data_IF_342130882806
#
_entry.id   IF_342130882806
#
_cell.length_a   1.000
_cell.length_b   1.000
_cell.length_c   1.000
_cell.angle_alpha   90.00
_cell.angle_beta   90.00
_cell.angle_gamma   90.00
#
_symmetry.space_group_name_H-M   'P 1'
#
loop_
_entity.id
_entity.type
_entity.pdbx_description
1 polymer ?
#
# COMPACT_ATOMS: atom_id res chain seq x y z
N UNK A 1 -27.54 -2.29 53.04
CA UNK A 1 -27.57 -2.02 51.62
C UNK A 1 -26.60 -0.96 50.95
N UNK A 2 -25.15 -1.30 50.96
CA UNK A 2 -24.44 -0.74 50.41
C UNK A 2 -23.23 -1.61 49.78
N UNK A 3 -23.60 -2.80 49.29
CA UNK A 3 -22.66 -3.64 48.01
C UNK A 3 -23.77 -3.75 47.27
N UNK A 4 -23.87 -3.42 46.08
CA UNK A 4 -24.45 -3.31 44.79
C UNK A 4 -23.12 -3.30 44.04
N UNK A 5 -22.79 -4.43 43.43
CA UNK A 5 -21.75 -5.19 43.33
C UNK A 5 -21.18 -3.85 41.89
N UNK A 6 -20.22 -3.44 42.06
CA UNK A 6 -19.63 -2.72 40.96
C UNK A 6 -19.74 -3.76 39.58
N UNK A 7 -19.69 -5.05 39.74
CA UNK A 7 -19.50 -5.98 38.69
C UNK A 7 -21.30 -5.55 37.76
N UNK A 8 -21.93 -5.11 38.19
CA UNK A 8 -23.49 -4.64 37.88
C UNK A 8 -23.51 -3.18 37.11
N UNK A 9 -22.12 -2.56 37.27
CA UNK A 9 -22.53 -1.20 37.09
C UNK A 9 -21.08 -1.22 35.68
N UNK A 10 -20.47 -2.54 35.69
CA UNK A 10 -19.76 -2.89 34.32
C UNK A 10 -20.35 -3.44 33.48
N UNK A 11 -21.41 -4.19 33.39
CA UNK A 11 -22.20 -4.82 32.80
C UNK A 11 -23.19 -3.95 31.65
N UNK A 12 -23.87 -3.15 32.66
CA UNK A 12 -24.50 -1.82 32.15
C UNK A 12 -23.80 -0.86 31.16
N UNK A 13 -22.59 -0.68 31.32
CA UNK A 13 -21.65 -0.03 30.62
C UNK A 13 -21.37 -0.21 29.48
N UNK A 14 -21.48 -1.68 29.07
CA UNK A 14 -20.99 -2.89 28.17
C UNK A 14 -22.24 -2.62 27.02
N UNK A 15 -23.64 -2.54 27.37
CA UNK A 15 -24.62 -2.96 26.69
C UNK A 15 -25.03 -1.98 25.67
N UNK A 16 -24.75 -0.59 25.91
CA UNK A 16 -24.67 0.37 25.37
C UNK A 16 -24.26 1.43 24.12
N UNK A 17 -23.04 0.21 23.83
CA UNK A 17 -22.23 0.57 22.37
C UNK A 17 -22.40 -0.16 21.46
N UNK A 18 -23.45 -0.82 21.04
CA UNK A 18 -23.60 -1.48 19.96
C UNK A 18 -24.44 -0.33 18.66
N UNK A 19 -24.39 0.88 18.50
CA UNK A 19 -24.78 1.80 17.97
C UNK A 19 -23.63 1.97 16.40
N UNK A 20 -23.70 0.96 16.01
CA UNK A 20 -22.76 0.56 14.88
C UNK A 20 -22.94 1.82 13.88
N UNK A 21 -22.68 3.08 14.06
CA UNK A 21 -22.72 4.30 12.73
C UNK A 21 -22.52 3.40 11.36
N UNK A 22 -23.17 3.05 10.57
CA UNK A 22 -22.70 2.69 9.31
C UNK A 22 -22.43 3.73 8.73
N UNK A 23 -21.12 4.13 8.66
CA UNK A 23 -20.15 4.85 7.68
C UNK A 23 -20.81 4.76 6.41
N UNK A 24 -21.46 5.15 5.98
CA UNK A 24 -22.02 5.73 4.32
C UNK A 24 -20.92 5.57 3.54
N UNK A 25 -20.23 4.29 3.51
CA UNK A 25 -18.97 4.90 2.35
C UNK A 25 -19.04 5.34 1.10
N UNK A 26 -18.73 6.41 1.29
CA UNK A 26 -19.28 7.19 -0.31
C UNK A 26 -18.21 6.39 -1.28
N UNK A 27 -19.63 5.92 -2.29
CA UNK A 27 -19.29 5.15 -3.47
C UNK A 27 -18.04 6.25 -4.37
N UNK A 28 -16.56 5.46 -4.39
CA UNK A 28 -15.57 6.01 -5.25
C UNK A 28 -16.22 5.97 -6.84
N UNK A 29 -16.55 7.18 -7.42
CA UNK A 29 -16.60 7.36 -8.61
C UNK A 29 -15.83 6.13 -9.32
N UNK A 30 -16.15 5.84 -10.71
CA UNK A 30 -15.16 4.78 -11.58
C UNK A 30 -14.83 5.83 -12.28
N UNK A 31 -13.29 6.04 -12.65
CA UNK A 31 -12.57 6.85 -13.36
C UNK A 31 -12.86 6.62 -14.67
N UNK A 32 -12.83 6.31 -15.50
CA UNK A 32 -12.35 5.68 -17.09
C UNK A 32 -10.92 5.85 -17.09
N UNK A 33 -10.03 5.16 -16.88
CA UNK A 33 -8.50 5.59 -17.19
C UNK A 33 -7.93 4.00 -17.48
N UNK A 34 -7.50 4.11 -19.21
CA UNK A 34 -7.07 3.44 -19.74
C UNK A 34 -5.65 3.35 -19.53
N UNK A 35 -4.73 4.75 -19.46
CA UNK A 35 -3.27 4.53 -19.06
C UNK A 35 -3.05 5.12 -17.54
N UNK A 36 -1.62 4.60 -17.09
CA UNK A 36 -1.53 5.37 -16.15
C UNK A 36 0.15 4.82 -15.64
N UNK A 37 0.28 5.48 -14.49
CA UNK A 37 1.75 5.06 -14.07
C UNK A 37 1.79 4.13 -12.55
N UNK A 38 2.79 3.36 -12.59
CA UNK A 38 2.98 2.47 -10.99
C UNK A 38 4.26 2.89 -10.40
N UNK A 39 3.80 3.59 -9.46
CA UNK A 39 5.31 3.83 -8.41
C UNK A 39 5.51 2.83 -7.14
N UNK A 40 6.52 2.61 -8.06
CA UNK A 40 7.21 1.36 -6.68
C UNK A 40 8.14 1.81 -6.14
N UNK A 41 8.11 2.16 -4.67
CA UNK A 41 8.87 2.10 -3.49
C UNK A 41 9.43 1.25 -2.50
N UNK A 42 10.34 0.88 -2.98
CA UNK A 42 10.74 -0.61 -2.36
C UNK A 42 12.11 0.13 -1.05
N UNK A 43 12.05 -0.10 0.10
CA UNK A 43 13.25 0.64 0.88
C UNK A 43 13.08 -1.13 1.68
N UNK A 44 14.31 -1.39 2.54
CA UNK A 44 15.03 -2.92 3.09
C UNK A 44 13.61 -2.93 3.81
N UNK A 45 12.79 -2.04 4.36
CA UNK A 45 12.08 -2.67 5.41
C UNK A 45 10.21 -2.80 5.21
N UNK A 46 10.15 -2.14 3.62
CA UNK A 46 8.41 -2.10 3.79
C UNK A 46 8.86 -2.02 1.92
N UNK A 47 7.94 -2.47 1.14
CA UNK A 47 7.44 -1.77 -0.54
C UNK A 47 6.09 -1.19 -0.21
N UNK A 48 6.00 -0.44 -1.29
CA UNK A 48 4.48 0.63 -0.76
C UNK A 48 4.54 0.51 -2.48
N UNK A 49 3.31 0.24 -3.37
CA UNK A 49 2.79 0.19 -4.71
C UNK A 49 1.41 1.57 -4.92
N UNK A 50 2.07 2.41 -5.97
CA UNK A 50 1.35 3.18 -5.70
C UNK A 50 0.54 3.62 -7.30
N UNK A 51 -0.08 3.13 -7.81
CA UNK A 51 -0.55 3.38 -9.05
C UNK A 51 -1.90 4.98 -9.22
N UNK A 52 -1.36 5.80 -10.61
CA UNK A 52 -2.05 7.10 -10.49
C UNK A 52 -1.90 6.97 -12.02
N UNK A 53 -3.19 8.24 -12.07
CA UNK A 53 -3.57 8.68 -13.53
C UNK A 53 -1.84 9.52 -14.15
N UNK A 54 -2.03 9.30 -15.75
CA UNK A 54 -1.16 10.37 -16.32
C UNK A 54 -0.78 11.91 -15.53
N UNK A 55 -1.96 12.40 -15.42
CA UNK A 55 -1.50 13.27 -14.04
C UNK A 55 -1.21 13.72 -13.17
N UNK A 56 -0.68 12.22 -12.18
CA UNK A 56 -0.41 12.26 -10.80
C UNK A 56 -1.20 11.88 -10.19
N UNK A 57 -2.48 11.93 -10.14
CA UNK A 57 -3.26 11.30 -9.45
C UNK A 57 -3.25 10.23 -8.73
N UNK A 58 -3.77 10.12 -7.72
CA UNK A 58 -2.96 8.36 -7.30
C UNK A 58 -5.00 7.79 -7.59
N UNK A 59 -5.29 6.62 -8.00
CA UNK A 59 -6.36 5.94 -8.50
C UNK A 59 -6.21 4.77 -7.24
N UNK A 60 -5.17 3.95 -6.76
CA UNK A 60 -4.85 3.37 -5.97
C UNK A 60 -3.43 3.03 -5.49
N UNK A 61 -3.24 2.51 -4.42
CA UNK A 61 -2.09 1.94 -3.57
C UNK A 61 -2.33 0.60 -2.78
N UNK A 62 -1.27 0.07 -2.14
CA UNK A 62 -1.18 -0.74 -1.48
C UNK A 62 0.27 -1.07 -1.00
N UNK A 63 0.20 -1.52 0.31
CA UNK A 63 1.60 -1.83 1.08
C UNK A 63 1.89 -2.84 1.74
N UNK A 64 2.64 -3.67 1.85
CA UNK A 64 2.83 -4.77 2.99
C UNK A 64 2.48 -4.47 4.23
N UNK A 65 2.50 -3.44 4.69
CA UNK A 65 2.16 -2.99 6.10
C UNK A 65 0.45 -2.64 5.96
N UNK A 66 -0.69 -2.54 4.77
CA UNK A 66 -1.46 -2.65 4.69
C UNK A 66 -1.89 -4.07 4.57
N UNK A 67 -1.54 -5.05 4.07
CA UNK A 67 -2.16 -6.14 3.97
C UNK A 67 -1.61 -6.85 5.65
N UNK A 68 -1.73 -6.94 6.13
CA UNK A 68 -1.24 -7.16 7.71
C UNK A 68 0.16 -7.53 7.75
N UNK A 69 1.01 -7.89 7.11
CA UNK A 69 2.38 -8.54 7.46
C UNK A 69 3.13 -7.32 8.19
N UNK A 70 3.37 -8.20 9.72
CA UNK A 70 4.24 -7.22 10.75
C UNK A 70 5.52 -7.50 10.77
N UNK A 71 6.72 -7.07 11.02
CA UNK A 71 8.12 -6.83 11.35
C UNK A 71 8.89 -6.84 10.17
N UNK A 72 9.82 -7.57 10.15
CA UNK A 72 10.76 -8.61 8.76
C UNK A 72 10.16 -8.95 7.57
N UNK A 73 8.69 -9.24 7.67
CA UNK A 73 8.37 -9.67 6.69
C UNK A 73 7.84 -8.74 5.75
N UNK A 74 7.59 -7.76 6.15
CA UNK A 74 7.08 -6.41 5.48
C UNK A 74 8.25 -6.40 4.23
N UNK A 75 9.64 -6.67 4.05
CA UNK A 75 10.44 -6.56 3.70
C UNK A 75 11.04 -7.68 2.82
N UNK A 76 9.37 -9.16 2.01
CA UNK A 76 10.01 -10.04 1.55
C UNK A 76 9.30 -9.21 0.36
N UNK A 77 9.80 -10.12 -0.59
CA UNK A 77 9.76 -10.10 -2.08
C UNK A 77 7.97 -10.34 -2.19
N UNK A 78 7.81 -11.57 -1.28
CA UNK A 78 6.46 -11.86 -1.48
C UNK A 78 5.63 -11.03 -0.96
N UNK A 79 5.77 -10.17 -0.03
CA UNK A 79 4.86 -9.36 0.44
C UNK A 79 4.59 -8.14 -0.40
N UNK A 80 5.83 -7.90 -1.07
CA UNK A 80 5.85 -6.65 -2.46
C UNK A 80 4.97 -7.03 -3.34
N UNK A 81 4.81 -8.42 -3.68
CA UNK A 81 4.24 -9.06 -5.03
C UNK A 81 2.53 -9.00 -5.01
N UNK A 82 2.07 -9.25 -2.79
CA UNK A 82 0.82 -9.39 -2.65
C UNK A 82 0.18 -7.74 -2.70
N UNK A 83 1.21 -7.03 -2.50
CA UNK A 83 0.94 -4.94 -2.49
C UNK A 83 0.83 -4.66 -3.94
N UNK A 84 1.07 -5.36 -4.67
CA UNK A 84 1.09 -4.84 -5.92
C UNK A 84 -0.04 -5.67 -7.03
N UNK A 85 -0.43 -6.76 -6.19
CA UNK A 85 -1.33 -7.38 -6.98
C UNK A 85 -2.87 -6.93 -6.58
N UNK A 86 -2.60 -6.58 -4.95
CA UNK A 86 -4.25 -5.78 -4.89
C UNK A 86 -3.93 -4.59 -5.09
N UNK A 87 -3.48 -3.46 -5.27
CA UNK A 87 -3.30 -2.27 -6.05
C UNK A 87 -3.50 -2.38 -7.62
N UNK A 88 -2.92 -3.88 -8.38
CA UNK A 88 -3.30 -3.51 -9.86
C UNK A 88 -4.87 -4.11 -9.86
N UNK A 89 -5.34 -4.70 -9.09
CA UNK A 89 -7.26 -5.03 -8.61
C UNK A 89 -7.82 -4.05 -8.96
N UNK A 90 -7.46 -3.56 -7.70
CA UNK A 90 -8.35 -2.18 -7.63
C UNK A 90 -8.50 -0.70 -8.50
N UNK A 91 -6.87 -0.57 -9.24
CA UNK A 91 -6.89 0.36 -10.59
C UNK A 91 -7.65 -0.18 -11.80
N UNK A 92 -7.72 -1.75 -11.99
CA UNK A 92 -8.69 -2.39 -12.92
C UNK A 92 -10.12 -2.12 -12.74
N UNK A 93 -10.37 -2.21 -11.38
CA UNK A 93 -11.84 -1.66 -11.02
C UNK A 93 -12.23 -0.38 -11.66
N UNK A 94 -11.05 0.91 -12.18
CA UNK A 94 -11.29 2.15 -12.42
C UNK A 94 -10.95 1.91 -14.20
N UNK A 95 -11.02 1.21 -14.60
CA UNK A 95 -10.88 0.70 -16.19
C UNK A 95 -9.25 0.50 -16.80
N UNK A 96 -8.12 0.40 -15.72
CA UNK A 96 -6.50 1.06 -16.38
C UNK A 96 -6.50 -0.51 -17.15
N UNK A 97 -5.49 -0.47 -18.08
CA UNK A 97 -5.25 -1.73 -19.12
C UNK A 97 -3.41 -1.51 -19.03
N UNK A 98 -2.81 -0.41 -19.25
CA UNK A 98 -0.94 -0.15 -19.62
C UNK A 98 -0.98 0.72 -18.53
N UNK A 99 0.07 0.75 -17.92
CA UNK A 99 0.88 1.52 -17.39
C UNK A 99 2.12 1.64 -17.57
N UNK A 100 3.20 2.80 -16.70
CA UNK A 100 4.74 2.80 -16.87
C UNK A 100 5.06 2.36 -15.32
N UNK A 101 5.81 1.53 -15.38
CA UNK A 101 6.40 1.58 -13.85
C UNK A 101 7.92 2.66 -13.83
N UNK A 102 7.56 2.79 -12.30
CA UNK A 102 9.04 3.65 -12.23
C UNK A 102 8.87 2.84 -10.61
N UNK A 103 10.03 2.71 -10.97
CA UNK A 103 11.05 2.07 -9.58
C UNK A 103 11.70 2.90 -8.67
N UNK A 104 11.50 3.23 -7.56
CA UNK A 104 12.27 3.53 -6.23
C UNK A 104 12.55 3.00 -5.20
N UNK A 105 14.70 2.90 -5.13
CA UNK A 105 14.90 2.56 -3.89
C UNK A 105 15.97 1.12 -4.09
N UNK A 106 16.13 1.14 -2.84
CA UNK A 106 17.18 -0.61 -3.26
C UNK A 106 16.76 -1.64 -2.32
N UNK A 107 15.09 -1.77 -2.08
CA UNK A 107 14.51 -3.26 -1.50
C UNK A 107 14.41 -4.13 -2.26
N UNK A 108 14.44 -5.51 -1.61
CA UNK A 108 14.26 -6.90 -2.06
C UNK A 108 13.04 -6.86 -3.22
N UNK A 109 11.87 -6.08 -2.64
CA UNK A 109 10.68 -6.18 -3.29
C UNK A 109 10.56 -5.55 -5.13
N UNK A 110 11.50 -4.85 -5.50
CA UNK A 110 11.48 -4.42 -6.69
C UNK A 110 10.73 -4.91 -7.98
N UNK A 111 12.08 -6.21 -8.02
CA UNK A 111 10.82 -7.06 -9.58
C UNK A 111 9.73 -7.84 -8.91
N UNK A 112 10.20 -8.48 -7.77
CA UNK A 112 8.21 -9.05 -7.76
C UNK A 112 7.31 -8.11 -7.76
N UNK A 113 7.31 -7.07 -7.08
CA UNK A 113 6.20 -6.07 -7.89
C UNK A 113 5.78 -5.86 -8.91
N UNK A 114 7.48 -5.66 -9.81
CA UNK A 114 6.95 -5.72 -11.66
C UNK A 114 6.23 -6.91 -12.22
N UNK A 115 6.60 -7.87 -11.25
CA UNK A 115 6.23 -9.87 -11.77
C UNK A 115 4.79 -9.70 -11.90
N UNK A 116 4.30 -8.78 -10.38
CA UNK A 116 3.03 -9.48 -10.20
C UNK A 116 2.19 -8.13 -10.73
N UNK A 117 2.71 -7.21 -11.11
CA UNK A 117 2.08 -6.10 -11.42
C UNK A 117 1.43 -6.46 -12.93
N UNK A 118 2.58 -7.51 -13.97
CA UNK A 118 2.06 -8.04 -15.04
C UNK A 118 1.40 -9.08 -14.76
N UNK A 119 0.99 -9.79 -13.61
CA UNK A 119 0.79 -11.29 -13.57
C UNK A 119 -0.49 -10.69 -13.11
N UNK A 120 -1.12 -9.77 -12.67
CA UNK A 120 -2.49 -9.50 -11.93
C UNK A 120 -3.11 -8.84 -13.83
N UNK A 121 -2.36 -8.77 -14.95
CA UNK A 121 -2.97 -8.17 -16.44
C UNK A 121 -3.00 -7.09 -16.37
N UNK A 122 -2.11 -6.10 -16.05
CA UNK A 122 -1.94 -4.95 -16.76
C UNK A 122 -0.47 -5.15 -17.62
N UNK A 123 -0.74 -4.48 -18.54
CA UNK A 123 0.16 -4.22 -19.85
C UNK A 123 1.09 -3.24 -19.52
N UNK A 124 2.63 -3.45 -19.13
CA UNK A 124 3.86 -2.95 -18.73
C UNK A 124 4.28 -2.07 -20.17
N UNK A 125 4.62 -0.92 -20.49
CA UNK A 125 5.07 -0.20 -21.57
C UNK A 125 6.46 -0.20 -21.35
N UNK A 126 6.81 0.67 -19.97
CA UNK A 126 8.50 0.72 -20.11
C UNK A 126 8.49 0.45 -18.35
N UNK A 127 9.52 0.64 -18.33
CA UNK A 127 10.36 0.40 -16.90
C UNK A 127 11.53 1.07 -16.75
N UNK A 128 11.23 2.20 -15.78
CA UNK A 128 12.08 3.57 -15.17
C UNK A 128 12.54 3.29 -14.11
N UNK A 129 14.26 3.04 -13.42
CA UNK A 129 14.69 3.63 -12.34
C UNK A 129 14.42 5.14 -11.87
N UNK A 130 13.66 5.51 -11.11
CA UNK A 130 13.81 6.63 -10.56
C UNK A 130 14.72 6.84 -9.37
N UNK A 131 15.84 5.67 -8.75
CA UNK A 131 16.17 6.36 -7.57
C UNK A 131 17.06 7.04 -7.23
N UNK A 132 16.81 8.48 -6.23
CA UNK A 132 17.78 9.93 -6.81
C UNK A 132 18.94 9.18 -5.83
N UNK A 133 19.95 10.13 -6.76
CA UNK A 133 21.35 9.68 -6.26
C UNK A 133 22.04 10.93 -6.15
N UNK A 134 22.32 11.38 -5.00
CA UNK A 134 23.06 12.79 -4.38
C UNK A 134 24.05 13.31 -5.13
N UNK A 135 23.93 14.21 -5.68
CA UNK A 135 25.13 14.96 -6.35
C UNK A 135 26.01 15.51 -5.08
N UNK A 136 26.66 14.63 -4.35
CA UNK A 136 27.79 14.95 -3.22
C UNK A 136 27.06 15.81 -2.31
N UNK A 137 25.66 15.46 -2.12
CA UNK A 137 24.71 15.70 -0.69
C UNK A 137 25.15 16.10 0.46
N UNK A 138 24.35 15.59 1.38
CA UNK A 138 24.71 15.68 2.43
C UNK A 138 25.24 14.48 3.11
N UNK A 139 26.06 14.50 4.59
CA UNK A 139 27.28 13.38 4.93
C UNK A 139 25.67 12.41 5.27
N UNK A 140 26.28 11.00 4.63
CA UNK A 140 25.14 10.36 5.91
C UNK A 140 24.90 9.95 7.21
N UNK A 141 24.32 9.33 7.97
CA UNK A 141 24.10 8.92 9.09
C UNK A 141 25.16 7.77 9.52
N UNK A 142 25.18 7.80 10.35
CA UNK A 142 26.45 6.84 11.53
C UNK A 142 25.76 5.53 10.78
N UNK A 143 26.73 4.36 10.42
CA UNK A 143 26.28 3.09 10.16
C UNK A 143 25.58 2.52 11.74
N UNK A 144 24.54 2.11 11.57
CA UNK A 144 23.85 1.33 12.17
C UNK A 144 24.72 -0.63 12.95
N UNK A 145 25.21 0.04 14.23
CA UNK A 145 25.96 -1.17 15.61
C UNK A 145 24.56 -2.22 15.62
N UNK A 146 25.30 -3.30 14.55
CA UNK A 146 24.39 -4.72 14.99
C UNK A 146 24.91 -5.46 15.91
#
# INVERSE_FOLDING_TARGET
QRQMCIRDRVKAKMATKTGAKKTTTRRRDRKNIEKGMAHIHSSFNNTIVTISDVQGNVISWASAGELGFKGSRKSTPFAAGEAAETAAKAAMEHGLKSVEVFVKGPGSGREAAIRSLQSAGLEISSIKDVTPIPHNGCRPPKRRRV
#
